data_IF_296239198640
#
_entry.id   IF_296239198640
#
_cell.length_a   1.000
_cell.length_b   1.000
_cell.length_c   1.000
_cell.angle_alpha   90.00
_cell.angle_beta   90.00
_cell.angle_gamma   90.00
#
_symmetry.space_group_name_H-M   'P 1'
#
loop_
_entity.id
_entity.type
_entity.pdbx_description
1 polymer ?
#
# COMPACT_ATOMS: atom_id res chain seq x y z
N UNK A 1 9.12 -2.99 -3.56
CA UNK A 1 8.12 -4.11 -3.06
C UNK A 1 9.24 -5.35 -2.52
N UNK A 2 9.56 -5.56 -1.25
CA UNK A 2 10.63 -6.27 -1.11
C UNK A 2 9.72 -7.47 0.00
N UNK A 3 10.03 -9.24 -0.12
CA UNK A 3 9.61 -9.99 -0.04
C UNK A 3 10.02 -10.96 0.89
N UNK A 4 10.21 -11.19 1.67
CA UNK A 4 11.22 -11.74 2.81
C UNK A 4 10.63 -12.89 3.63
N UNK A 5 11.41 -13.76 4.80
CA UNK A 5 10.73 -15.24 5.20
C UNK A 5 9.73 -14.21 6.10
N UNK A 6 9.62 -13.07 6.82
CA UNK A 6 7.93 -12.75 8.05
C UNK A 6 7.29 -12.01 7.06
N UNK A 7 7.32 -11.67 5.79
CA UNK A 7 6.34 -10.64 4.76
C UNK A 7 6.50 -9.88 3.81
N UNK A 8 5.96 -9.22 3.59
CA UNK A 8 5.69 -8.48 2.60
C UNK A 8 5.90 -6.60 3.02
N UNK A 9 7.32 -6.31 2.24
CA UNK A 9 7.11 -4.52 2.50
C UNK A 9 7.06 -3.85 1.46
N UNK A 10 6.18 -3.00 1.04
CA UNK A 10 5.96 -1.49 0.29
C UNK A 10 6.51 -0.66 0.43
N UNK A 11 7.17 0.40 -0.44
CA UNK A 11 7.37 1.34 -0.14
C UNK A 11 7.07 2.13 -1.65
N UNK A 12 5.92 3.65 -1.40
CA UNK A 12 5.89 4.30 -1.85
C UNK A 12 5.96 6.04 -1.55
N UNK A 13 7.13 6.97 -2.79
CA UNK A 13 7.26 8.14 -2.51
C UNK A 13 5.44 8.86 -2.83
N UNK A 14 5.37 9.68 -1.90
CA UNK A 14 3.95 10.51 -1.95
C UNK A 14 4.31 11.85 -1.52
N UNK A 15 5.59 12.27 -2.04
CA UNK A 15 6.11 13.79 -1.58
C UNK A 15 4.94 15.00 -1.87
N UNK A 16 4.87 16.06 -0.53
CA UNK A 16 3.80 17.01 -0.72
C UNK A 16 2.56 16.40 -0.56
N UNK A 17 1.79 15.23 0.24
CA UNK A 17 0.52 15.07 0.35
C UNK A 17 0.98 14.78 2.35
N UNK A 18 -0.57 14.67 2.76
CA UNK A 18 -0.61 14.13 4.10
C UNK A 18 -0.99 12.99 4.26
N UNK A 19 -0.69 12.53 5.13
CA UNK A 19 -1.82 10.77 5.54
C UNK A 19 -3.18 10.81 4.76
N UNK A 20 -3.59 12.18 5.38
CA UNK A 20 -5.50 11.81 5.27
C UNK A 20 -5.43 12.10 3.74
N UNK A 21 -4.46 12.28 2.76
CA UNK A 21 -4.62 12.55 1.32
C UNK A 21 -4.84 11.34 0.98
N UNK A 22 -4.25 10.03 1.37
CA UNK A 22 -3.75 8.72 1.11
C UNK A 22 -4.39 7.80 1.52
N UNK A 23 -5.45 6.52 0.96
CA UNK A 23 -6.35 5.54 0.77
C UNK A 23 -5.79 4.86 0.61
N UNK A 24 -5.64 3.52 1.08
CA UNK A 24 -5.33 1.72 1.48
C UNK A 24 -6.29 1.13 1.39
N UNK A 25 -6.77 0.37 0.72
CA UNK A 25 -7.09 -0.60 0.41
C UNK A 25 -7.17 -2.40 -0.01
N UNK A 26 -7.56 -3.20 0.73
CA UNK A 26 -7.31 -4.46 0.15
C UNK A 26 -8.82 -4.92 -0.74
N UNK A 27 -8.76 -5.27 -1.93
CA UNK A 27 -10.03 -5.93 -2.31
C UNK A 27 -10.27 -7.32 -3.06
N UNK A 28 -10.70 -7.91 -3.66
CA UNK A 28 -10.95 -9.17 -3.91
C UNK A 28 -10.02 -10.15 -3.29
N UNK A 29 -10.09 -10.14 -1.71
CA UNK A 29 -9.10 -11.37 -1.35
C UNK A 29 -7.54 -10.64 -1.47
N UNK A 30 -7.32 -9.87 -2.18
CA UNK A 30 -5.67 -9.91 -2.52
C UNK A 30 -5.17 -8.46 -3.06
N UNK A 31 -5.97 -7.71 -3.70
CA UNK A 31 -5.40 -6.61 -4.62
C UNK A 31 -5.50 -5.21 -3.42
N UNK A 32 -4.31 -4.97 -3.48
CA UNK A 32 -4.09 -3.87 -2.47
C UNK A 32 -3.82 -2.68 -3.54
N UNK A 33 -5.16 -1.85 -3.26
CA UNK A 33 -4.72 -0.34 -3.86
C UNK A 33 -4.50 0.74 -3.30
N UNK A 34 -3.50 1.57 -3.67
CA UNK A 34 -3.29 2.87 -2.78
C UNK A 34 -3.99 4.01 -3.80
N UNK A 35 -4.57 4.79 -3.48
CA UNK A 35 -5.15 5.86 -4.08
C UNK A 35 -4.84 7.12 -3.44
N UNK A 36 -4.64 8.50 -4.29
CA UNK A 36 -4.85 9.36 -3.44
C UNK A 36 -4.69 10.94 -4.23
N UNK A 37 -4.73 12.23 -4.02
CA UNK A 37 -5.32 13.00 -4.66
C UNK A 37 -3.98 13.83 -4.10
N UNK A 38 -3.06 14.37 -4.89
CA UNK A 38 -1.94 15.88 -4.99
C UNK A 38 -2.42 16.84 -5.44
N UNK A 39 -2.81 17.22 -4.67
CA UNK A 39 -3.36 18.96 -5.15
C UNK A 39 -2.59 19.86 -5.38
N UNK A 40 -2.96 20.35 -6.86
CA UNK A 40 -2.23 21.33 -7.35
C UNK A 40 -1.85 22.42 -5.87
N UNK A 41 -0.79 23.24 -5.70
CA UNK A 41 -0.59 24.51 -4.95
C UNK A 41 -1.34 25.54 -5.72
N UNK A 42 -2.39 25.67 -5.29
CA UNK A 42 -3.22 27.34 -5.74
C UNK A 42 -2.06 28.59 -5.61
N UNK A 43 -0.76 28.79 -6.35
CA UNK A 43 -0.76 29.96 -5.90
C UNK A 43 -1.06 30.72 -6.63
N UNK A 44 -2.45 31.58 -5.96
CA UNK A 44 -2.90 32.90 -6.79
C UNK A 44 -1.97 33.76 -7.74
N UNK A 45 -2.85 34.34 -8.58
CA UNK A 45 -2.56 34.62 -10.05
C UNK A 45 -1.63 35.66 -10.20
N UNK A 46 -0.99 35.73 -9.30
CA UNK A 46 0.50 36.27 -9.01
C UNK A 46 1.79 36.21 -9.41
N UNK A 47 2.34 35.20 -9.71
CA UNK A 47 3.87 34.51 -9.93
C UNK A 47 3.88 33.61 -10.94
N UNK A 48 4.31 34.55 -11.99
CA UNK A 48 5.20 34.14 -13.22
C UNK A 48 6.08 33.29 -12.85
N UNK A 49 5.37 31.24 -12.40
CA UNK A 49 6.43 30.15 -13.10
C UNK A 49 7.19 30.28 -13.85
N UNK A 50 8.37 29.79 -13.56
CA UNK A 50 9.18 30.24 -15.05
C UNK A 50 8.93 28.55 -15.66
N UNK A 51 8.92 27.73 -14.66
CA UNK A 51 8.65 26.10 -15.14
C UNK A 51 7.97 25.74 -13.94
N UNK A 52 7.13 24.58 -14.00
CA UNK A 52 6.33 23.77 -13.05
C UNK A 52 6.76 22.35 -13.47
N UNK A 53 7.41 21.39 -12.94
CA UNK A 53 7.77 19.94 -12.75
C UNK A 53 6.89 18.91 -11.89
N UNK A 54 6.17 19.62 -11.13
CA UNK A 54 5.72 19.17 -9.63
C UNK A 54 4.42 18.34 -10.63
N UNK A 55 4.36 17.13 -10.53
CA UNK A 55 2.90 16.31 -10.63
C UNK A 55 1.89 16.98 -9.82
N UNK A 56 0.48 16.95 -10.45
CA UNK A 56 -0.47 17.16 -9.45
C UNK A 56 -2.00 16.59 -10.13
N UNK A 57 -2.85 16.22 -9.20
CA UNK A 57 -3.88 15.01 -9.71
C UNK A 57 -4.14 13.72 -8.85
N UNK A 58 -5.14 13.15 -9.01
CA UNK A 58 -5.65 11.46 -8.46
C UNK A 58 -4.64 10.47 -9.08
N UNK A 59 -4.19 9.86 -8.06
CA UNK A 59 -3.42 8.68 -9.03
C UNK A 59 -3.60 7.31 -8.01
N UNK A 60 -3.75 6.23 -8.72
CA UNK A 60 -4.22 5.16 -8.14
C UNK A 60 -3.11 4.22 -8.38
N UNK A 61 -2.49 2.80 -7.48
CA UNK A 61 -2.10 2.06 -8.16
C UNK A 61 -2.60 0.85 -7.57
N UNK A 62 -2.25 -0.15 -8.10
CA UNK A 62 -3.09 -1.41 -7.61
C UNK A 62 -1.68 -2.82 -8.02
N UNK A 63 -2.04 -3.58 -6.79
CA UNK A 63 -0.91 -4.68 -6.74
C UNK A 63 -1.37 -5.59 -6.33
N UNK A 64 -1.50 -6.93 -6.75
CA UNK A 64 -2.06 -8.37 -6.83
C UNK A 64 -1.01 -8.47 -5.39
N UNK A 65 -1.23 -8.90 -4.19
CA UNK A 65 -0.70 -9.57 -3.31
C UNK A 65 -0.32 -10.97 -3.58
N UNK A 66 0.92 -11.86 -2.82
CA UNK A 66 1.04 -12.91 -2.83
C UNK A 66 0.43 -14.19 -2.42
N UNK A 67 0.05 -15.08 -2.59
CA UNK A 67 -0.87 -16.12 -1.42
C UNK A 67 0.20 -16.39 -0.30
N UNK A 68 -0.67 -16.30 0.94
CA UNK A 68 -0.36 -16.77 1.69
C UNK A 68 0.27 -15.56 3.00
N UNK A 69 -0.29 -14.28 2.58
CA UNK A 69 -0.23 -12.86 3.41
C UNK A 69 -1.59 -13.09 3.87
N UNK A 70 -1.34 -12.28 5.17
CA UNK A 70 -2.33 -12.36 6.29
C UNK A 70 -3.13 -10.78 6.17
N UNK A 71 -3.54 -10.46 4.95
CA UNK A 71 -4.31 -8.95 4.91
C UNK A 71 -5.40 -8.52 6.03
N UNK A 72 -5.55 -9.62 7.08
CA UNK A 72 -5.85 -8.73 8.34
C UNK A 72 -4.94 -7.82 9.19
N UNK A 73 -3.65 -8.04 9.01
CA UNK A 73 -3.19 -8.31 9.81
C UNK A 73 -2.17 -6.86 9.11
N UNK A 74 -2.55 -6.27 8.36
CA UNK A 74 -1.65 -4.90 7.71
C UNK A 74 -1.17 -3.52 8.38
N UNK A 75 0.00 -2.95 8.38
CA UNK A 75 0.55 -2.18 9.20
C UNK A 75 0.68 -1.13 7.73
N UNK A 76 0.34 0.23 7.91
CA UNK A 76 1.05 1.69 7.09
C UNK A 76 1.52 2.56 8.83
N UNK A 77 2.66 3.25 7.79
CA UNK A 77 3.40 4.20 8.38
C UNK A 77 3.78 4.95 7.43
N UNK A 78 3.84 6.52 7.75
CA UNK A 78 3.65 7.58 6.27
C UNK A 78 4.62 8.77 7.31
N UNK A 79 5.82 9.00 6.74
CA UNK A 79 7.11 9.56 7.29
C UNK A 79 7.70 10.42 6.41
N UNK A 80 7.74 11.45 6.17
CA UNK A 80 8.90 12.27 5.57
C UNK A 80 8.18 12.03 3.85
N UNK A 81 7.32 12.06 3.73
CA UNK A 81 6.85 12.06 2.17
C UNK A 81 6.91 10.39 1.74
N UNK A 82 7.18 9.35 2.60
CA UNK A 82 6.54 8.17 2.25
C UNK A 82 6.36 7.33 2.78
N UNK A 83 5.38 6.65 2.33
CA UNK A 83 4.17 5.34 2.39
C UNK A 83 4.90 4.01 2.85
N UNK A 84 5.22 3.39 3.73
CA UNK A 84 5.75 2.28 4.11
C UNK A 84 4.49 1.39 4.59
N UNK A 85 4.28 0.13 3.40
CA UNK A 85 2.97 -1.01 3.85
C UNK A 85 3.97 -2.33 4.03
N UNK A 86 3.38 -2.71 5.46
CA UNK A 86 4.17 -4.07 5.59
C UNK A 86 2.60 -5.27 6.18
N UNK A 87 2.59 -6.01 5.23
CA UNK A 87 2.15 -7.03 5.80
C UNK A 87 2.66 -8.33 5.88
N UNK A 88 2.38 -8.90 7.17
CA UNK A 88 2.94 -10.56 7.46
C UNK A 88 2.67 -11.60 6.54
N UNK A 89 3.56 -12.60 6.57
CA UNK A 89 2.74 -14.16 6.09
C UNK A 89 2.05 -14.59 6.73
N UNK A 90 0.81 -15.22 6.37
CA UNK A 90 0.48 -16.30 7.10
C UNK A 90 1.11 -17.17 8.11
N UNK A 91 1.06 -17.79 9.65
CA UNK A 91 1.62 -18.66 9.92
C UNK A 91 1.62 -20.29 9.41
N UNK A 92 2.59 -20.67 9.39
CA UNK A 92 2.70 -22.11 8.71
C UNK A 92 1.45 -23.04 9.87
N UNK A 93 0.61 -23.37 9.18
CA UNK A 93 -0.35 -23.91 9.95
C UNK A 93 0.06 -25.52 9.99
N UNK A 94 0.44 -26.00 11.22
CA UNK A 94 1.07 -27.27 11.83
C UNK A 94 0.08 -28.29 10.74
N UNK A 95 1.02 -29.41 10.43
CA UNK A 95 0.10 -30.32 9.75
C UNK A 95 -0.81 -31.30 11.03
N UNK A 96 -2.15 -31.27 10.56
CA UNK A 96 -2.95 -32.19 11.35
C UNK A 96 -2.63 -33.51 10.66
N UNK A 97 -2.81 -34.62 11.56
CA UNK A 97 -3.17 -35.63 11.19
C UNK A 97 -4.44 -35.71 11.36
N UNK A 98 -5.29 -36.16 10.55
CA UNK A 98 -7.11 -36.47 10.68
C UNK A 98 -6.75 -38.23 10.15
N UNK A 99 -7.72 -39.08 11.04
CA UNK A 99 -7.63 -40.14 11.08
C UNK A 99 -8.86 -40.24 10.13
N UNK A 100 -8.78 -41.44 9.19
CA UNK A 100 -9.92 -41.62 8.13
C UNK A 100 -10.02 -42.91 8.49
N UNK A 101 -11.70 -43.35 8.76
CA UNK A 101 -12.04 -44.24 8.79
C UNK A 101 -12.66 -45.03 7.43
N UNK A 102 -12.23 -46.36 7.38
CA UNK A 102 -12.71 -47.02 6.45
C UNK A 102 -13.88 -47.70 6.88
N UNK A 103 -15.11 -47.32 5.84
CA UNK A 103 -16.19 -47.95 5.82
C UNK A 103 -16.16 -49.41 5.03
#
# INVERSE_FOLDING_TARGET
MSNNADGLTIHAELPGMEKNDVKITITDGNVLTIRGEKKREEHHEEKNYMRVERSFGTFARSFTLPDGMRTNSVNASFENGVLTITIPKEEPVAPQEQEITIQ
#
